data_IF_588344002787
#
_entry.id   IF_588344002787
#
_cell.length_a   1.000
_cell.length_b   1.000
_cell.length_c   1.000
_cell.angle_alpha   90.00
_cell.angle_beta   90.00
_cell.angle_gamma   90.00
#
_symmetry.space_group_name_H-M   'P 1'
#
loop_
_entity.id
_entity.type
_entity.pdbx_description
1 polymer ?
#
# COMPACT_ATOMS: atom_id res chain seq x y z
N UNK A 1 -14.69 -46.69 12.26
CA UNK A 1 -15.01 -45.89 13.24
C UNK A 1 -15.26 -44.83 13.60
N UNK A 2 -16.67 -44.25 13.78
CA UNK A 2 -16.75 -42.57 13.85
C UNK A 2 -15.86 -40.86 13.41
N UNK A 3 -16.05 -40.95 12.73
CA UNK A 3 -17.57 -39.72 12.68
C UNK A 3 -17.15 -38.69 13.91
N UNK A 4 -16.76 -37.43 14.00
CA UNK A 4 -17.97 -36.55 13.26
C UNK A 4 -17.19 -35.50 12.96
N UNK A 5 -17.33 -34.69 11.86
CA UNK A 5 -17.25 -33.20 11.38
C UNK A 5 -18.14 -32.10 12.05
N UNK A 6 -18.15 -31.40 13.10
CA UNK A 6 -19.72 -30.70 13.04
C UNK A 6 -19.30 -29.61 12.00
N UNK A 7 -20.31 -29.61 11.08
CA UNK A 7 -20.84 -28.56 9.88
C UNK A 7 -21.50 -27.71 10.99
N UNK A 8 -20.65 -26.48 10.76
CA UNK A 8 -21.74 -25.50 11.32
C UNK A 8 -22.04 -24.62 10.28
N UNK A 9 -23.78 -24.37 10.20
CA UNK A 9 -23.81 -23.87 8.61
C UNK A 9 -24.28 -22.62 9.32
N UNK A 10 -23.18 -21.45 8.63
CA UNK A 10 -23.84 -19.89 9.14
C UNK A 10 -24.40 -19.66 7.61
N UNK A 11 -26.06 -19.63 8.35
CA UNK A 11 -26.77 -19.33 7.14
C UNK A 11 -27.27 -17.89 7.39
N UNK A 12 -26.34 -16.62 6.51
CA UNK A 12 -26.52 -15.51 6.54
C UNK A 12 -28.29 -15.26 5.44
N UNK A 13 -29.28 -14.97 6.17
CA UNK A 13 -30.40 -14.39 5.56
C UNK A 13 -30.29 -12.75 5.21
N UNK A 14 -30.03 -13.15 3.67
CA UNK A 14 -30.42 -11.47 3.49
C UNK A 14 -31.90 -10.87 2.75
N UNK A 15 -32.57 -9.84 3.48
CA UNK A 15 -34.11 -10.04 3.50
C UNK A 15 -34.70 -10.11 2.45
N UNK A 16 -33.90 -10.45 0.85
CA UNK A 16 -35.01 -9.57 0.10
C UNK A 16 -34.20 -10.59 -1.37
N UNK A 17 -34.18 -11.63 -1.29
CA UNK A 17 -33.34 -12.87 -2.29
C UNK A 17 -34.15 -14.18 -1.90
N UNK A 18 -35.35 -14.04 -2.77
CA UNK A 18 -36.02 -15.69 -2.78
C UNK A 18 -35.20 -16.90 -3.30
N UNK A 19 -33.95 -16.48 -4.22
CA UNK A 19 -33.12 -17.50 -4.87
C UNK A 19 -31.50 -17.91 -4.15
N UNK A 20 -31.98 -18.99 -3.16
CA UNK A 20 -31.15 -19.79 -3.06
C UNK A 20 -30.07 -20.13 -4.32
N UNK A 21 -29.18 -19.52 -4.03
CA UNK A 21 -27.50 -19.98 -5.02
C UNK A 21 -26.76 -20.02 -4.22
N UNK A 22 -26.38 -20.87 -4.13
CA UNK A 22 -25.31 -21.91 -3.57
C UNK A 22 -23.70 -21.34 -3.86
N UNK A 23 -23.18 -19.96 -3.77
CA UNK A 23 -21.99 -19.20 -4.06
C UNK A 23 -21.03 -19.77 -3.00
N UNK A 24 -20.59 -20.86 -3.35
CA UNK A 24 -19.11 -21.16 -3.42
C UNK A 24 -18.88 -22.09 -1.74
N UNK A 25 -18.63 -23.11 -1.64
CA UNK A 25 -17.49 -23.74 -0.48
C UNK A 25 -16.98 -22.72 0.19
N UNK A 26 -16.80 -22.86 1.19
CA UNK A 26 -16.45 -21.99 2.42
C UNK A 26 -14.77 -23.30 2.58
N UNK A 27 -13.63 -23.39 2.22
CA UNK A 27 -13.21 -24.06 2.22
C UNK A 27 -11.70 -23.10 3.21
N UNK A 28 -11.72 -23.43 4.86
CA UNK A 28 -10.97 -22.66 5.40
C UNK A 28 -9.96 -23.59 5.73
N UNK A 29 -8.24 -22.95 6.03
CA UNK A 29 -7.11 -23.52 5.84
C UNK A 29 -6.83 -24.06 4.94
N UNK A 30 -6.13 -23.12 3.94
CA UNK A 30 -5.31 -23.81 2.58
C UNK A 30 -4.44 -22.11 2.31
N UNK A 31 -3.41 -21.98 2.55
CA UNK A 31 -2.61 -21.12 1.88
C UNK A 31 -2.80 -20.12 0.94
N UNK A 32 -3.53 -20.53 0.02
CA UNK A 32 -3.88 -20.38 -1.24
C UNK A 32 -5.17 -19.76 -2.17
N UNK A 33 -6.14 -19.50 -1.20
CA UNK A 33 -7.70 -18.56 -1.45
C UNK A 33 -7.08 -17.13 -0.16
N UNK A 34 -6.28 -16.11 -0.75
CA UNK A 34 -6.47 -14.78 -0.84
C UNK A 34 -6.13 -14.48 -1.85
N UNK A 35 -7.52 -13.70 -2.23
CA UNK A 35 -8.31 -12.49 -3.79
C UNK A 35 -7.29 -12.02 -4.32
N UNK A 36 -7.36 -12.83 -6.20
CA UNK A 36 -6.52 -11.71 -6.57
C UNK A 36 -6.89 -10.21 -6.40
N UNK A 37 -7.01 -10.01 -5.61
CA UNK A 37 -6.23 -7.78 -5.02
C UNK A 37 -5.12 -7.98 -5.73
N UNK A 38 -5.12 -7.43 -7.13
CA UNK A 38 -3.99 -6.98 -7.94
C UNK A 38 -2.85 -6.30 -7.36
N UNK A 39 -2.25 -6.32 -6.37
CA UNK A 39 -1.58 -5.39 -5.51
C UNK A 39 -0.49 -6.58 -4.72
N UNK A 40 0.34 -6.46 -5.25
CA UNK A 40 1.62 -7.12 -4.81
C UNK A 40 2.34 -6.58 -5.03
N UNK A 41 3.52 -5.53 -4.46
CA UNK A 41 4.24 -4.89 -5.14
C UNK A 41 5.92 -6.03 -5.64
N UNK A 42 5.42 -7.33 -5.04
CA UNK A 42 6.64 -8.50 -5.70
C UNK A 42 6.34 -9.60 -7.01
N UNK A 43 4.81 -9.35 -6.80
CA UNK A 43 4.53 -10.50 -7.81
C UNK A 43 4.43 -11.84 -7.47
N UNK A 44 4.44 -12.22 -6.10
CA UNK A 44 4.73 -13.78 -5.93
C UNK A 44 3.09 -14.44 -5.74
N UNK A 45 2.38 -13.58 -5.65
CA UNK A 45 0.68 -14.06 -5.21
C UNK A 45 0.37 -14.25 -3.61
N UNK A 46 1.16 -13.57 -3.01
CA UNK A 46 1.02 -13.59 -1.78
C UNK A 46 0.67 -11.86 -1.29
N UNK A 47 -0.14 -11.94 -0.69
CA UNK A 47 -1.02 -10.23 -0.49
C UNK A 47 0.08 -9.63 0.07
N UNK A 48 0.08 -8.70 0.17
CA UNK A 48 0.68 -6.96 1.55
C UNK A 48 0.47 -7.56 2.77
N UNK A 49 -0.67 -7.60 3.43
CA UNK A 49 -1.16 -7.75 4.66
C UNK A 49 -0.70 -9.61 5.25
N UNK A 50 -0.30 -10.46 4.45
CA UNK A 50 0.24 -11.60 4.77
C UNK A 50 1.76 -12.11 4.27
N UNK A 51 1.98 -11.18 3.67
CA UNK A 51 3.33 -10.88 3.47
C UNK A 51 4.34 -10.40 4.27
N UNK A 52 5.79 -11.50 4.53
CA UNK A 52 7.02 -10.90 5.39
C UNK A 52 7.47 -9.78 4.96
N UNK A 53 7.80 -10.04 3.95
CA UNK A 53 8.70 -9.52 2.67
C UNK A 53 7.75 -8.75 1.48
N UNK A 54 6.81 -7.93 1.51
CA UNK A 54 5.68 -7.22 0.61
C UNK A 54 6.16 -6.95 -0.76
N UNK A 55 7.48 -6.87 -0.35
CA UNK A 55 8.14 -6.43 -1.96
C UNK A 55 9.38 -6.79 -2.98
N UNK A 56 10.17 -8.14 -2.36
CA UNK A 56 11.14 -9.44 -2.27
C UNK A 56 11.97 -9.17 -2.26
N UNK A 57 12.71 -7.89 -1.79
CA UNK A 57 13.86 -7.31 -1.47
C UNK A 57 14.28 -8.29 -0.78
N UNK A 58 14.09 -9.06 0.01
CA UNK A 58 14.55 -9.99 0.92
C UNK A 58 14.97 -9.34 2.28
N UNK A 59 14.80 -8.03 2.65
CA UNK A 59 14.64 -7.56 3.84
C UNK A 59 13.15 -8.02 4.33
N UNK A 60 13.02 -7.97 5.74
CA UNK A 60 11.78 -7.58 6.24
C UNK A 60 10.94 -7.11 6.68
N UNK A 61 9.49 -7.12 6.49
CA UNK A 61 8.65 -5.97 6.69
C UNK A 61 8.47 -5.31 7.93
N UNK A 62 9.35 -5.57 9.04
CA UNK A 62 9.46 -4.96 10.34
C UNK A 62 11.14 -4.24 10.35
N UNK A 63 11.84 -4.72 9.56
CA UNK A 63 13.17 -4.18 9.10
C UNK A 63 13.50 -3.02 8.27
N UNK A 64 12.59 -3.30 7.18
CA UNK A 64 12.12 -2.51 5.80
C UNK A 64 12.14 -1.13 6.13
N UNK A 65 12.53 -0.19 5.89
CA UNK A 65 12.38 1.22 5.59
C UNK A 65 11.54 1.52 4.74
N UNK A 66 11.52 0.66 3.56
CA UNK A 66 11.10 0.98 2.36
C UNK A 66 9.36 -0.19 1.65
N UNK A 67 8.99 -0.62 3.31
CA UNK A 67 8.08 -2.09 2.77
C UNK A 67 7.75 -2.43 1.50
N UNK A 68 7.10 -1.46 0.58
CA UNK A 68 6.42 -1.74 -0.47
C UNK A 68 7.30 -1.51 -1.93
N UNK A 69 8.71 -0.98 -1.57
CA UNK A 69 9.64 -0.36 -2.71
C UNK A 69 10.91 -1.14 -2.75
N UNK A 70 11.56 -2.00 -3.32
CA UNK A 70 12.89 -2.69 -3.22
C UNK A 70 13.73 -2.06 -3.19
N UNK A 71 14.57 -2.00 -1.88
CA UNK A 71 15.42 -1.34 -1.57
C UNK A 71 16.78 -1.51 -0.66
N UNK A 72 17.57 -2.75 -1.33
CA UNK A 72 18.55 -3.92 -0.28
C UNK A 72 19.53 -3.40 -0.11
N UNK A 73 19.72 -2.02 0.16
CA UNK A 73 20.78 -0.90 0.55
C UNK A 73 20.32 -0.51 1.69
N UNK A 74 19.24 0.24 2.18
CA UNK A 74 18.15 0.58 3.20
C UNK A 74 18.93 1.84 3.43
N UNK A 75 19.31 2.20 1.85
CA UNK A 75 19.52 3.54 2.55
C UNK A 75 18.90 5.06 3.25
N UNK A 76 19.02 5.63 3.96
CA UNK A 76 18.17 6.64 4.36
C UNK A 76 18.89 7.86 4.92
N UNK A 77 18.87 8.80 4.08
CA UNK A 77 20.17 9.96 4.00
C UNK A 77 19.88 11.20 5.25
N UNK A 78 18.53 11.48 5.63
CA UNK A 78 17.96 11.78 6.53
C UNK A 78 17.29 11.45 7.84
N UNK A 79 17.69 10.34 8.07
CA UNK A 79 17.46 9.53 9.27
C UNK A 79 15.95 9.28 9.52
N UNK A 80 14.79 9.69 8.99
CA UNK A 80 13.32 9.65 9.16
C UNK A 80 13.06 7.98 9.01
N UNK A 81 11.98 7.87 8.78
CA UNK A 81 11.07 6.65 9.03
C UNK A 81 10.58 6.24 8.14
N UNK A 82 11.73 6.48 6.46
CA UNK A 82 11.91 6.47 5.21
C UNK A 82 12.71 6.00 4.36
N UNK A 83 12.74 5.18 3.55
CA UNK A 83 14.26 4.94 2.62
C UNK A 83 13.98 5.82 1.78
N UNK A 84 15.49 5.92 1.41
CA UNK A 84 15.47 6.75 0.24
C UNK A 84 15.02 6.63 -1.08
N UNK A 85 14.39 5.32 -1.47
CA UNK A 85 13.59 4.64 -2.51
C UNK A 85 12.34 5.01 -2.21
N UNK A 86 11.89 5.05 -1.04
CA UNK A 86 10.51 5.71 -1.09
C UNK A 86 9.86 6.95 -0.33
N UNK A 87 11.12 7.34 -0.08
CA UNK A 87 10.79 9.01 0.48
C UNK A 87 10.83 10.04 -0.68
N UNK A 88 9.31 11.07 -0.37
CA UNK A 88 9.57 12.12 -1.24
C UNK A 88 10.28 13.09 -0.87
N UNK A 89 11.38 13.07 0.45
CA UNK A 89 12.32 14.04 0.31
C UNK A 89 13.62 13.57 0.62
N UNK A 90 14.20 12.95 0.23
CA UNK A 90 15.46 11.82 0.31
C UNK A 90 16.28 12.72 1.45
N UNK A 91 16.29 14.01 1.66
CA UNK A 91 17.28 14.80 2.47
C UNK A 91 16.93 15.52 3.84
N UNK A 92 15.69 15.50 3.60
CA UNK A 92 14.70 16.47 4.98
C UNK A 92 13.36 15.53 5.67
N UNK A 93 13.94 15.48 6.87
CA UNK A 93 13.07 14.71 7.07
C UNK A 93 11.47 15.34 7.29
N UNK A 94 10.72 14.01 7.03
CA UNK A 94 9.83 14.25 6.84
C UNK A 94 8.91 12.84 6.55
N UNK A 95 8.51 12.53 8.20
CA UNK A 95 7.78 11.56 8.81
C UNK A 95 6.27 11.44 7.85
N UNK A 96 5.57 12.44 7.64
CA UNK A 96 3.92 12.15 7.29
C UNK A 96 4.22 12.10 6.15
N UNK A 97 5.08 12.31 5.06
CA UNK A 97 5.44 11.84 3.48
C UNK A 97 4.31 12.94 2.78
N UNK A 98 3.81 13.78 3.19
CA UNK A 98 2.99 15.21 3.02
C UNK A 98 3.15 15.57 1.14
N UNK A 99 2.33 15.63 0.40
CA UNK A 99 2.60 16.07 -0.84
C UNK A 99 1.74 16.95 -1.53
N UNK A 100 0.87 17.88 -1.72
CA UNK A 100 0.06 18.80 -1.55
C UNK A 100 -0.39 18.62 -2.93
N UNK A 101 0.28 18.55 -4.06
CA UNK A 101 0.18 18.36 -5.60
C UNK A 101 0.38 17.39 -5.85
N UNK A 102 0.63 16.28 -5.27
CA UNK A 102 0.99 15.01 -5.92
C UNK A 102 1.75 14.83 -6.78
N UNK A 103 2.69 15.57 -6.92
CA UNK A 103 4.07 15.36 -8.30
C UNK A 103 5.29 14.57 -8.03
N UNK A 104 4.90 14.12 -6.62
CA UNK A 104 6.29 13.15 -5.79
C UNK A 104 6.98 13.76 -5.30
N UNK A 105 6.96 15.26 -5.21
CA UNK A 105 8.08 15.64 -4.26
C UNK A 105 7.34 16.15 -2.94
N UNK A 106 7.49 16.03 -2.00
CA UNK A 106 7.28 16.07 -0.45
C UNK A 106 7.26 17.48 -0.09
N UNK A 107 5.87 17.91 0.34
CA UNK A 107 5.78 19.74 0.82
C UNK A 107 7.44 20.02 1.64
N UNK A 108 8.27 19.19 2.30
CA UNK A 108 8.89 19.68 3.27
C UNK A 108 10.26 20.36 2.62
N UNK A 109 10.61 19.47 1.39
CA UNK A 109 11.37 19.73 -0.02
C UNK A 109 11.11 20.40 -1.05
N UNK A 110 9.66 20.82 -1.22
CA UNK A 110 8.97 21.49 -2.25
C UNK A 110 8.83 23.21 -1.75
N UNK A 111 9.30 23.99 -3.08
CA UNK A 111 9.55 25.38 -3.32
C UNK A 111 7.88 25.66 -3.58
N UNK A 112 7.08 24.82 -4.44
CA UNK A 112 5.77 25.50 -4.72
C UNK A 112 4.92 24.62 -4.78
N UNK A 113 4.52 24.12 -3.15
CA UNK A 113 3.53 22.85 -2.47
C UNK A 113 2.42 22.96 -3.12
N UNK A 114 1.65 24.03 -3.82
CA UNK A 114 0.13 23.76 -4.13
C UNK A 114 0.62 23.38 -6.05
N UNK A 115 1.69 23.24 -6.57
CA UNK A 115 2.02 23.00 -7.71
C UNK A 115 1.14 24.35 -8.87
N UNK A 116 0.92 25.09 -7.93
CA UNK A 116 -0.11 26.11 -8.47
C UNK A 116 1.32 26.92 -9.19
N UNK A 117 1.31 27.04 -10.71
CA UNK A 117 1.92 27.36 -11.96
C UNK A 117 2.49 28.69 -11.12
N UNK A 118 3.56 29.06 -10.39
CA UNK A 118 4.19 30.43 -9.93
C UNK A 118 4.03 31.14 -11.67
N UNK A 119 3.14 31.95 -11.46
CA UNK A 119 2.68 32.90 -12.42
C UNK A 119 2.94 33.93 -11.30
N UNK A 120 4.33 33.73 -11.25
CA UNK A 120 4.85 35.28 -11.80
C UNK A 120 3.91 36.13 -12.97
N UNK A 121 2.88 36.45 -12.74
CA UNK A 121 2.49 37.78 -13.63
C UNK A 121 3.66 38.35 -13.48
N UNK A 122 4.74 38.40 -14.43
CA UNK A 122 5.26 39.90 -14.85
C UNK A 122 3.63 40.88 -15.13
N UNK A 123 3.62 41.77 -14.10
CA UNK A 123 2.86 42.96 -14.48
C UNK A 123 3.56 43.45 -15.16
N UNK A 124 3.08 42.54 -16.64
CA UNK A 124 3.24 43.89 -17.88
C UNK A 124 2.95 45.27 -17.66
N UNK A 125 3.94 45.88 -17.92
CA UNK A 125 3.90 47.46 -17.13
C UNK A 125 2.48 47.50 -18.26
N UNK A 126 1.20 47.91 -18.14
CA UNK A 126 0.00 48.62 -18.93
C UNK A 126 0.35 49.94 -19.47
N UNK A 127 1.21 50.18 -20.05
CA UNK A 127 1.28 51.68 -20.68
C UNK A 127 -0.02 51.77 -21.45
#
# INVERSE_FOLDING_TARGET
>A
VSGWAETETLVVLTPTSTDFRIVSSLRRHSPTLQTADRRTPDGDGIGDQCDEDADGDGIKNVEDNCRLVPNKDQQNSDSDSFGDSCDNCPTVPNPDQKDTDSNGQGDACDQDIDGAVSACRVKTPVE
#
